data_IF_593473086455
#
_entry.id   IF_593473086455
#
_cell.length_a   1.000
_cell.length_b   1.000
_cell.length_c   1.000
_cell.angle_alpha   90.00
_cell.angle_beta   90.00
_cell.angle_gamma   90.00
#
_symmetry.space_group_name_H-M   'P 1'
#
loop_
_entity.id
_entity.type
_entity.pdbx_description
1 polymer ?
#
# COMPACT_ATOMS: atom_id res chain seq x y z
N UNK A 1 4.81 15.19 -19.58
CA UNK A 1 4.24 14.12 -19.27
C UNK A 1 3.69 12.74 -19.96
N UNK A 2 2.46 12.94 -20.83
CA UNK A 2 1.57 11.98 -21.92
C UNK A 2 2.59 11.30 -22.65
N UNK A 3 3.69 12.12 -23.49
CA UNK A 3 4.62 10.86 -24.14
C UNK A 3 5.51 10.19 -23.41
N UNK A 4 5.46 10.42 -22.55
CA UNK A 4 6.90 9.47 -21.60
C UNK A 4 5.50 8.05 -20.97
N UNK A 5 4.38 8.13 -20.83
CA UNK A 5 3.42 7.39 -20.31
C UNK A 5 3.38 6.47 -21.49
N UNK A 6 2.68 6.98 -22.69
CA UNK A 6 3.15 6.45 -24.01
C UNK A 6 3.97 5.47 -23.99
N UNK A 7 5.25 6.07 -24.31
CA UNK A 7 6.32 5.37 -24.77
C UNK A 7 6.56 3.95 -24.12
N UNK A 8 5.92 4.20 -22.62
CA UNK A 8 5.79 3.29 -21.78
C UNK A 8 4.98 2.02 -21.75
N UNK A 9 3.83 2.58 -22.18
CA UNK A 9 2.58 1.41 -22.64
C UNK A 9 2.53 1.01 -24.13
N UNK A 10 3.61 1.62 -24.58
CA UNK A 10 4.19 0.88 -26.20
C UNK A 10 4.17 -0.33 -26.19
N UNK A 11 3.25 -1.48 -27.09
CA UNK A 11 4.01 -2.98 -27.12
C UNK A 11 5.43 -2.84 -27.70
N UNK A 12 5.80 -3.53 -26.60
CA UNK A 12 7.80 -3.74 -26.70
C UNK A 12 8.29 -3.11 -26.40
N UNK A 13 7.51 -1.98 -25.74
CA UNK A 13 8.40 -0.55 -24.79
C UNK A 13 10.35 -1.15 -24.69
N UNK A 14 10.74 -0.53 -24.73
CA UNK A 14 12.41 -1.05 -24.52
C UNK A 14 12.84 0.29 -23.09
N UNK A 15 11.24 0.91 -22.75
CA UNK A 15 11.25 1.34 -21.20
C UNK A 15 11.02 0.32 -20.29
N UNK A 16 11.86 -0.35 -19.59
CA UNK A 16 11.90 -1.06 -18.40
C UNK A 16 11.36 -0.60 -17.20
N UNK A 17 11.58 0.55 -16.47
CA UNK A 17 10.94 1.29 -15.56
C UNK A 17 10.82 2.49 -15.86
N UNK A 18 9.64 2.84 -14.74
CA UNK A 18 9.36 4.31 -14.46
C UNK A 18 9.33 4.76 -13.21
N UNK A 19 9.63 5.73 -13.00
CA UNK A 19 10.35 6.43 -11.91
C UNK A 19 9.21 7.90 -11.14
N UNK A 20 8.09 7.84 -10.21
CA UNK A 20 7.34 8.53 -10.09
C UNK A 20 7.37 9.19 -8.84
N UNK A 21 7.09 9.96 -8.33
CA UNK A 21 6.72 10.39 -6.97
C UNK A 21 5.61 10.74 -5.90
N UNK A 22 5.20 9.47 -5.37
CA UNK A 22 3.91 8.85 -4.88
C UNK A 22 3.11 10.18 -4.96
N UNK A 23 3.35 11.26 -4.65
CA UNK A 23 2.63 12.74 -4.92
C UNK A 23 2.70 13.31 -6.41
N UNK A 24 2.81 12.47 -7.36
CA UNK A 24 3.00 13.27 -8.70
C UNK A 24 2.06 12.68 -9.07
N UNK A 25 1.33 11.55 -8.61
CA UNK A 25 -0.06 10.41 -8.41
C UNK A 25 -1.47 11.07 -8.75
N UNK A 26 -1.28 12.58 -8.56
CA UNK A 26 -2.77 12.98 -8.10
C UNK A 26 -3.52 13.33 -9.80
N UNK A 27 -2.51 13.34 -10.98
CA UNK A 27 -2.57 13.25 -12.29
C UNK A 27 -3.78 12.33 -13.00
N UNK A 28 -4.17 11.16 -12.22
CA UNK A 28 -5.08 10.17 -13.39
C UNK A 28 -4.33 8.87 -14.01
N UNK A 29 -3.03 9.25 -14.22
CA UNK A 29 -2.57 8.02 -14.84
C UNK A 29 -2.45 7.02 -15.40
N UNK A 30 -2.06 6.31 -16.23
CA UNK A 30 -2.47 4.79 -16.76
C UNK A 30 -1.05 4.18 -16.88
N UNK A 31 -0.35 3.27 -15.94
CA UNK A 31 0.67 2.20 -16.51
C UNK A 31 0.07 1.03 -16.18
N UNK A 32 -0.79 0.33 -16.66
CA UNK A 32 -1.55 -1.02 -16.67
C UNK A 32 -0.23 -1.89 -17.62
N UNK A 33 0.90 -1.47 -18.28
CA UNK A 33 1.69 -2.12 -18.33
C UNK A 33 2.65 -2.74 -17.99
N UNK A 34 2.77 -2.04 -16.19
CA UNK A 34 3.81 -2.66 -15.52
C UNK A 34 2.91 -3.63 -14.70
N UNK A 35 3.66 -4.65 -14.24
CA UNK A 35 2.92 -5.89 -12.97
C UNK A 35 3.89 -5.70 -12.28
N UNK A 36 4.96 -5.09 -12.13
CA UNK A 36 5.69 -4.43 -10.40
C UNK A 36 5.35 -3.42 -9.76
N UNK A 37 5.35 -2.96 -8.54
CA UNK A 37 5.53 -1.35 -8.54
C UNK A 37 5.64 -1.78 -6.67
N UNK A 38 7.11 -0.70 -7.01
CA UNK A 38 8.21 -0.51 -5.87
C UNK A 38 8.10 0.83 -4.92
N UNK A 39 7.21 0.30 -3.89
CA UNK A 39 7.20 2.09 -2.83
C UNK A 39 8.43 1.73 -2.38
N UNK A 40 9.29 3.08 -2.80
CA UNK A 40 10.74 3.25 -2.08
C UNK A 40 10.63 3.57 -1.03
N UNK A 41 9.93 4.50 -0.78
CA UNK A 41 9.74 5.59 1.18
C UNK A 41 8.00 5.32 1.17
N UNK A 42 7.53 4.84 1.88
CA UNK A 42 6.17 4.57 2.64
C UNK A 42 5.56 6.15 3.12
N UNK A 43 4.59 6.64 2.19
CA UNK A 43 3.87 7.82 2.71
C UNK A 43 3.09 7.73 4.40
N UNK A 44 3.22 9.16 4.87
CA UNK A 44 2.25 9.18 5.99
C UNK A 44 1.20 8.86 6.00
N UNK A 45 0.71 9.00 4.60
CA UNK A 45 -1.05 8.67 4.59
C UNK A 45 -0.76 7.46 3.45
N UNK A 46 -1.81 6.34 4.24
CA UNK A 46 -1.62 5.15 3.44
C UNK A 46 -2.52 5.20 2.22
N UNK A 47 -3.21 5.83 2.08
CA UNK A 47 -3.95 6.01 0.67
C UNK A 47 -3.43 6.38 -0.91
N UNK A 48 -2.41 7.59 -0.40
CA UNK A 48 -1.32 7.84 -1.39
C UNK A 48 -0.64 6.64 -2.08
N UNK A 49 -0.40 5.91 -1.07
CA UNK A 49 0.38 4.49 -2.12
C UNK A 49 -0.37 3.67 -2.48
N UNK A 50 -1.75 3.44 -2.03
CA UNK A 50 -2.57 2.75 -2.72
C UNK A 50 -3.25 3.34 -3.83
N UNK A 51 -2.77 4.75 -3.71
CA UNK A 51 -3.18 4.87 -5.47
C UNK A 51 -2.63 5.14 -6.28
N UNK A 52 -1.43 5.30 -5.52
CA UNK A 52 0.35 5.24 -6.79
C UNK A 52 -0.25 3.39 -7.30
N UNK A 53 -0.02 2.47 -6.55
CA UNK A 53 -0.19 1.08 -7.02
C UNK A 53 -1.40 1.14 -7.98
N UNK A 54 -2.61 2.09 -7.45
CA UNK A 54 -3.58 1.90 -8.31
C UNK A 54 -3.31 2.14 -10.34
N UNK A 55 -2.21 2.68 -10.20
CA UNK A 55 -1.98 3.51 -11.61
C UNK A 55 -1.69 2.32 -12.59
N UNK A 56 -0.86 0.97 -11.93
CA UNK A 56 -0.60 0.01 -12.47
C UNK A 56 -1.38 -1.30 -12.46
N UNK A 57 -2.20 -1.83 -10.85
CA UNK A 57 -3.28 -2.44 -10.19
C UNK A 57 -4.77 -1.47 -10.93
N UNK A 58 -4.98 -1.54 -12.74
CA UNK A 58 -5.78 -0.92 -12.93
C UNK A 58 -6.39 -1.77 -14.21
N UNK A 59 -7.64 -1.56 -14.65
CA UNK A 59 -8.45 -2.22 -15.71
C UNK A 59 -8.15 -1.79 -17.10
N UNK A 60 -7.36 -2.98 -17.47
CA UNK A 60 -6.44 -2.96 -18.81
C UNK A 60 -5.17 -4.16 -18.44
N UNK A 61 -4.61 -4.05 -16.87
CA UNK A 61 -3.39 -5.04 -16.69
C UNK A 61 -3.98 -6.30 -16.78
N UNK A 62 -2.90 -7.11 -16.94
CA UNK A 62 -2.98 -8.49 -17.76
C UNK A 62 -2.54 -9.76 -16.93
N UNK A 63 -1.39 -8.83 -16.13
CA UNK A 63 -0.47 -9.35 -14.93
C UNK A 63 -1.08 -9.61 -14.12
N UNK A 64 -0.54 -10.25 -12.77
CA UNK A 64 -0.74 -10.00 -11.60
C UNK A 64 -0.13 -9.34 -11.03
N UNK A 65 -0.40 -7.59 -10.76
CA UNK A 65 0.27 -6.95 -10.13
C UNK A 65 0.86 -7.24 -8.68
N UNK A 66 2.65 -7.21 -8.72
CA UNK A 66 3.05 -7.15 -7.16
C UNK A 66 3.98 -5.80 -6.44
N UNK A 67 3.13 -5.41 -5.75
CA UNK A 67 3.48 -4.60 -5.06
C UNK A 67 4.87 -5.02 -3.41
N UNK A 68 6.25 -4.08 -3.70
CA UNK A 68 6.84 -4.12 -2.92
C UNK A 68 7.06 -2.73 -2.06
N UNK A 69 6.52 -2.81 -0.76
CA UNK A 69 6.74 -1.76 0.06
C UNK A 69 8.05 -1.92 0.44
N UNK A 70 9.34 -0.81 0.80
CA UNK A 70 10.46 -1.05 1.22
C UNK A 70 9.95 -0.32 2.59
N UNK A 71 11.23 -0.79 3.54
CA UNK A 71 10.88 -0.19 4.77
C UNK A 71 12.19 -0.63 5.30
N UNK A 72 12.55 0.29 6.12
CA UNK A 72 14.13 0.13 7.34
C UNK A 72 13.42 -0.27 8.34
N UNK A 73 13.72 -1.50 9.04
CA UNK A 73 13.28 -1.69 9.78
C UNK A 73 14.32 -0.78 11.39
N UNK A 74 13.58 -1.00 12.37
CA UNK A 74 14.40 0.04 13.75
C UNK A 74 14.68 1.06 13.37
N UNK A 75 13.67 1.75 12.58
CA UNK A 75 13.71 3.44 11.86
C UNK A 75 12.30 3.70 12.08
N UNK A 76 11.89 5.45 11.90
CA UNK A 76 11.07 5.75 11.77
C UNK A 76 10.14 5.29 10.84
N UNK A 77 10.48 4.32 9.81
CA UNK A 77 9.81 4.16 8.26
C UNK A 77 8.82 3.05 8.84
N UNK A 78 9.21 1.68 9.68
CA UNK A 78 8.67 0.67 10.72
C UNK A 78 7.39 1.64 11.64
N UNK A 79 7.13 2.75 11.85
CA UNK A 79 6.58 3.15 13.02
C UNK A 79 5.68 4.36 12.00
N UNK A 80 5.81 4.62 10.65
CA UNK A 80 5.23 5.01 10.00
C UNK A 80 4.21 4.20 9.25
N UNK A 81 4.95 3.28 8.88
CA UNK A 81 4.02 1.63 8.67
C UNK A 81 3.33 1.29 9.45
N UNK A 82 3.65 1.13 10.53
CA UNK A 82 2.61 0.39 11.58
C UNK A 82 1.11 1.59 11.85
N UNK A 83 1.52 2.80 11.72
CA UNK A 83 0.50 3.85 12.14
C UNK A 83 -0.44 4.03 10.58
N UNK A 84 0.07 3.64 9.33
CA UNK A 84 -0.47 3.34 8.46
C UNK A 84 -1.35 2.25 8.43
N UNK A 85 -1.03 1.18 8.28
CA UNK A 85 -1.84 -0.11 9.39
C UNK A 85 -2.98 0.39 9.72
N UNK A 86 -3.04 0.43 10.78
CA UNK A 86 -4.16 1.61 12.07
C UNK A 86 -4.94 2.07 11.31
N UNK A 87 -4.74 3.20 10.69
CA UNK A 87 -5.57 3.98 9.91
C UNK A 87 -6.37 2.89 8.94
N UNK A 88 -5.32 2.20 8.10
CA UNK A 88 -6.68 1.54 7.44
C UNK A 88 -7.60 1.00 7.91
N UNK A 89 -7.29 -0.20 8.89
CA UNK A 89 -8.17 -1.12 9.57
C UNK A 89 -9.17 -0.43 10.21
N UNK A 90 -9.06 1.25 10.83
CA UNK A 90 -9.89 1.92 11.42
C UNK A 90 -11.23 1.91 10.34
N UNK A 91 -10.38 2.86 9.23
CA UNK A 91 -11.32 3.20 7.89
C UNK A 91 -12.07 2.02 7.12
N UNK A 92 -11.74 1.02 7.55
CA UNK A 92 -12.72 -0.04 6.90
C UNK A 92 -13.64 -0.71 8.25
N UNK A 93 -13.38 -0.42 9.50
CA UNK A 93 -14.56 -0.63 10.59
C UNK A 93 -15.46 0.66 10.64
N UNK A 94 -14.88 1.53 10.19
CA UNK A 94 -16.22 2.52 10.12
C UNK A 94 -16.56 2.27 8.98
N UNK A 95 -15.93 1.37 7.95
CA UNK A 95 -16.99 1.40 6.76
C UNK A 95 -18.19 0.50 6.62
N UNK A 96 -17.96 -0.69 7.42
CA UNK A 96 -18.60 -2.05 8.12
C UNK A 96 -19.45 -1.27 8.72
N UNK A 97 -19.17 -0.36 9.84
CA UNK A 97 -20.32 -0.35 10.71
C UNK A 97 -21.77 0.83 10.23
N UNK A 98 -21.02 1.67 8.90
CA UNK A 98 -21.69 2.31 8.20
C UNK A 98 -22.75 2.03 7.66
N UNK A 99 -22.53 0.57 6.83
CA UNK A 99 -23.14 -0.16 6.19
C UNK A 99 -24.17 -0.94 7.01
N UNK A 100 -24.12 -1.15 8.39
CA UNK A 100 -25.26 -2.12 9.50
C UNK A 100 -26.32 -0.87 10.05
N UNK A 101 -26.92 -0.04 8.97
CA UNK A 101 -27.76 0.58 9.48
C UNK A 101 -28.48 0.60 10.92
N UNK A 102 -28.32 -0.67 11.61
CA UNK A 102 -29.42 -0.46 12.91
C UNK A 102 -28.07 -0.41 14.69
N UNK A 103 -26.96 -0.02 14.15
CA UNK A 103 -26.07 0.24 15.00
C UNK A 103 -25.81 1.61 15.98
N UNK A 104 -26.73 1.75 16.87
CA UNK A 104 -27.07 2.48 17.92
C UNK A 104 -25.85 3.44 17.71
N UNK A 105 -25.56 4.65 17.65
CA UNK A 105 -24.23 5.31 18.33
C UNK A 105 -23.36 5.00 19.60
N UNK A 106 -23.81 4.71 20.48
CA UNK A 106 -23.36 4.18 21.88
C UNK A 106 -22.78 2.84 21.25
N UNK A 107 -22.82 2.02 20.39
CA UNK A 107 -22.55 0.46 20.50
C UNK A 107 -21.22 0.95 19.14
N UNK A 108 -21.20 1.91 18.52
CA UNK A 108 -19.93 2.11 17.75
C UNK A 108 -18.85 2.15 18.27
N UNK A 109 -18.88 3.36 19.45
CA UNK A 109 -17.59 3.46 20.45
C UNK A 109 -17.29 2.40 21.05
N UNK A 110 -18.05 1.72 21.51
CA UNK A 110 -17.52 0.37 22.13
C UNK A 110 -16.34 -0.77 21.14
N UNK A 111 -17.78 -0.65 20.16
CA UNK A 111 -16.95 -1.79 18.72
C UNK A 111 -15.55 -1.39 18.64
N UNK A 112 -15.56 0.05 17.81
CA UNK A 112 -14.68 0.92 17.85
C UNK A 112 -13.01 1.06 19.02
N UNK A 113 -13.35 0.74 20.47
CA UNK A 113 -12.82 0.92 21.39
C UNK A 113 -11.72 -0.51 21.07
N UNK A 114 -12.67 -1.53 21.52
CA UNK A 114 -12.73 -3.28 21.20
C UNK A 114 -11.76 -3.34 20.07
N UNK A 115 -12.18 -3.37 18.58
CA UNK A 115 -11.34 -3.50 17.82
C UNK A 115 -10.05 -2.88 17.66
N UNK A 116 -9.85 -1.47 18.14
CA UNK A 116 -8.75 -1.27 18.47
C UNK A 116 -7.47 -1.85 19.08
N UNK A 117 -7.78 -1.74 20.68
CA UNK A 117 -7.85 -2.72 21.81
C UNK A 117 -7.04 -3.80 20.99
N UNK A 118 -7.43 -4.78 20.25
CA UNK A 118 -7.16 -5.91 19.52
C UNK A 118 -5.76 -5.76 18.55
N UNK A 119 -5.75 -4.30 18.03
CA UNK A 119 -4.53 -3.71 16.90
C UNK A 119 -3.39 -3.55 17.92
N UNK A 120 -3.88 -2.93 19.15
CA UNK A 120 -2.64 -2.30 20.03
C UNK A 120 -1.88 -3.51 20.80
N UNK A 121 -2.54 -5.18 21.34
CA UNK A 121 -1.63 -5.59 21.72
C UNK A 121 -0.06 -5.92 20.83
N UNK A 122 1.18 -5.07 21.92
CA UNK A 122 2.55 -5.29 21.18
C UNK A 122 3.58 -6.74 21.32
N UNK A 123 2.60 -7.59 20.61
CA UNK A 123 3.16 -9.00 20.43
C UNK A 123 4.65 -8.36 19.33
N UNK A 124 5.01 -7.47 18.80
CA UNK A 124 6.09 -7.19 18.07
C UNK A 124 7.55 -8.20 18.25
N UNK A 125 7.40 -9.30 17.82
CA UNK A 125 9.19 -10.34 18.01
C UNK A 125 9.95 -9.30 17.20
N UNK A 126 11.30 -9.18 17.92
CA UNK A 126 12.31 -8.61 17.23
C UNK A 126 13.30 -9.19 16.57
N UNK A 127 12.69 -9.95 15.33
CA UNK A 127 13.97 -10.60 14.67
C UNK A 127 14.24 -9.45 13.23
N UNK A 128 15.88 -10.08 13.72
CA UNK A 128 17.08 -9.53 13.00
C UNK A 128 16.33 -10.06 11.57
N UNK A 129 15.93 -9.12 10.50
CA UNK A 129 16.55 -9.94 8.86
C UNK A 129 17.35 -9.87 8.57
N UNK A 130 17.84 -10.89 8.14
CA UNK A 130 19.40 -10.93 7.47
C UNK A 130 18.62 -11.24 5.64
N UNK A 131 19.00 -10.07 4.62
CA UNK A 131 18.83 -10.41 3.41
C UNK A 131 20.10 -10.96 2.59
N UNK A 132 20.00 -12.43 2.89
CA UNK A 132 20.55 -13.41 1.97
C UNK A 132 20.53 -13.20 0.50
N UNK A 133 20.66 -13.71 -0.58
CA UNK A 133 20.37 -14.68 -1.52
C UNK A 133 19.42 -15.64 -1.48
N UNK A 134 19.62 -16.42 -0.21
CA UNK A 134 18.37 -16.92 0.08
C UNK A 134 17.30 -16.58 0.59
N UNK A 135 17.24 -15.51 1.22
CA UNK A 135 16.12 -14.73 1.99
C UNK A 135 15.55 -14.33 1.00
N UNK A 136 15.77 -13.76 -0.14
CA UNK A 136 15.30 -12.79 -1.55
C UNK A 136 14.36 -14.18 -1.90
N UNK A 137 15.16 -15.40 -2.17
CA UNK A 137 14.17 -16.42 -2.70
C UNK A 137 12.79 -16.38 -1.92
N UNK A 138 12.84 -16.47 -0.73
CA UNK A 138 11.90 -16.42 0.57
C UNK A 138 10.81 -15.82 0.47
N UNK A 139 11.19 -14.33 -0.08
CA UNK A 139 9.90 -13.35 -0.07
C UNK A 139 9.52 -13.05 -0.85
N UNK A 140 9.40 -13.92 -2.41
CA UNK A 140 8.91 -13.48 -3.80
C UNK A 140 8.25 -14.91 -3.49
#
# INVERSE_FOLDING_TARGET
KQRRIDAYNEPGSAIFAFLLSTRAGGVGINLATADTVIIMDPDFNPHQDIQALSRAHRIGQKQKVLCFQLMTKDTVEERIMQIGKKKMALDHALIESMDDDEIAGDDLESILAHGAQALFSDDYQKGAIHYDGPAIDRLL
#
